data_IF_744797866415
#
_entry.id   IF_744797866415
#
_cell.length_a   1.000
_cell.length_b   1.000
_cell.length_c   1.000
_cell.angle_alpha   90.00
_cell.angle_beta   90.00
_cell.angle_gamma   90.00
#
_symmetry.space_group_name_H-M   'P 1'
#
loop_
_entity.id
_entity.type
_entity.pdbx_description
1 polymer ?
#
# COMPACT_ATOMS: atom_id res chain seq x y z
N UNK A 1 6.19 11.34 -83.15
CA UNK A 1 5.74 10.54 -82.36
C UNK A 1 5.76 8.98 -82.33
N UNK A 2 5.98 8.46 -82.79
CA UNK A 2 6.35 6.80 -82.32
C UNK A 2 7.32 6.76 -81.41
N UNK A 3 8.32 7.52 -81.19
CA UNK A 3 9.38 7.18 -80.64
C UNK A 3 8.58 7.85 -78.89
N UNK A 4 8.02 8.82 -79.13
CA UNK A 4 7.27 9.32 -77.58
C UNK A 4 6.85 8.63 -77.20
N UNK A 5 5.64 8.08 -77.93
CA UNK A 5 4.67 6.83 -77.22
C UNK A 5 5.65 5.90 -76.83
N UNK A 6 6.65 5.35 -77.53
CA UNK A 6 7.41 3.86 -76.87
C UNK A 6 7.99 4.35 -75.45
N UNK A 7 8.79 5.68 -75.35
CA UNK A 7 9.55 5.99 -73.87
C UNK A 7 8.26 6.33 -73.31
N UNK A 8 7.24 6.56 -73.25
CA UNK A 8 5.92 6.96 -72.22
C UNK A 8 5.44 5.64 -71.82
N UNK A 9 5.42 4.50 -73.08
CA UNK A 9 4.57 3.07 -72.47
C UNK A 9 5.95 2.60 -71.63
N UNK A 10 7.46 2.68 -71.91
CA UNK A 10 8.40 2.07 -70.97
C UNK A 10 8.87 2.87 -69.83
N UNK A 11 8.11 3.90 -69.71
CA UNK A 11 8.00 4.95 -68.13
C UNK A 11 7.07 4.56 -67.40
N UNK A 12 5.95 4.20 -68.02
CA UNK A 12 4.49 3.75 -67.33
C UNK A 12 4.64 1.91 -66.89
N UNK A 13 5.13 1.08 -67.76
CA UNK A 13 5.80 -0.05 -67.07
C UNK A 13 6.78 -0.10 -66.11
N UNK A 14 7.63 0.92 -65.95
CA UNK A 14 8.82 0.84 -64.74
C UNK A 14 7.63 1.65 -63.63
N UNK A 15 6.93 2.49 -63.91
CA UNK A 15 6.24 2.80 -62.48
C UNK A 15 4.94 2.05 -62.00
N UNK A 16 4.54 1.20 -62.91
CA UNK A 16 3.78 -0.18 -62.53
C UNK A 16 4.78 -0.97 -61.85
N UNK A 17 6.09 -1.65 -62.16
CA UNK A 17 6.99 -2.06 -61.70
C UNK A 17 7.30 -1.69 -60.13
N UNK A 18 7.68 -0.80 -60.21
CA UNK A 18 7.94 -0.04 -58.43
C UNK A 18 7.10 0.02 -57.68
N UNK A 19 5.79 0.50 -58.22
CA UNK A 19 4.08 0.35 -57.34
C UNK A 19 4.13 -1.06 -57.05
N UNK A 20 4.27 -2.40 -57.26
CA UNK A 20 4.10 -3.76 -57.36
C UNK A 20 5.27 -3.93 -56.33
N UNK A 21 6.39 -3.73 -56.47
CA UNK A 21 7.38 -4.05 -55.36
C UNK A 21 7.10 -3.48 -53.75
N UNK A 22 7.07 -1.93 -54.04
CA UNK A 22 6.73 -0.76 -52.96
C UNK A 22 5.42 -1.78 -52.33
N UNK A 23 4.40 -2.21 -52.57
CA UNK A 23 3.28 -2.64 -52.37
C UNK A 23 3.55 -4.16 -51.65
N UNK A 24 4.70 -4.68 -52.79
CA UNK A 24 5.11 -6.37 -51.78
C UNK A 24 5.67 -5.74 -50.84
N UNK A 25 6.32 -4.90 -50.17
CA UNK A 25 7.76 -4.68 -49.84
C UNK A 25 6.68 -4.31 -48.66
N UNK A 26 5.62 -3.49 -48.09
CA UNK A 26 4.72 -2.73 -47.42
C UNK A 26 4.00 -4.03 -47.01
N UNK A 27 3.13 -5.01 -47.66
CA UNK A 27 2.69 -6.34 -47.23
C UNK A 27 3.64 -7.41 -46.61
N UNK A 28 4.58 -6.95 -47.05
CA UNK A 28 6.01 -7.96 -46.02
C UNK A 28 6.13 -7.51 -44.71
N UNK A 29 6.28 -5.93 -44.69
CA UNK A 29 6.37 -5.12 -43.17
C UNK A 29 5.40 -5.57 -42.64
N UNK A 30 4.27 -5.13 -43.35
CA UNK A 30 2.93 -5.19 -42.58
C UNK A 30 3.10 -6.50 -41.85
N UNK A 31 3.33 -7.91 -42.27
CA UNK A 31 3.02 -8.92 -41.58
C UNK A 31 3.88 -9.66 -40.82
N UNK A 32 5.31 -8.99 -40.78
CA UNK A 32 6.25 -9.43 -39.79
C UNK A 32 6.25 -8.30 -38.20
N UNK A 33 5.44 -7.09 -38.57
CA UNK A 33 5.04 -6.37 -37.25
C UNK A 33 4.07 -7.04 -36.25
N UNK A 34 2.64 -7.27 -37.71
CA UNK A 34 1.64 -8.13 -36.95
C UNK A 34 2.05 -9.46 -36.24
N UNK A 35 2.79 -9.94 -37.06
CA UNK A 35 3.49 -11.50 -36.05
C UNK A 35 4.41 -11.26 -35.07
N UNK A 36 5.08 -10.53 -35.02
CA UNK A 36 5.65 -9.44 -33.70
C UNK A 36 4.96 -9.27 -32.49
N UNK A 37 3.76 -8.61 -33.12
CA UNK A 37 2.93 -8.18 -32.23
C UNK A 37 2.20 -8.86 -31.59
N UNK A 38 1.43 -10.56 -32.20
CA UNK A 38 1.18 -11.01 -31.88
C UNK A 38 1.81 -12.43 -30.91
N UNK A 39 3.34 -12.30 -31.16
CA UNK A 39 4.28 -13.06 -30.04
C UNK A 39 4.71 -12.20 -28.67
N UNK A 40 4.58 -10.58 -28.97
CA UNK A 40 4.88 -10.12 -27.62
C UNK A 40 3.57 -10.39 -27.02
N UNK A 41 2.19 -9.68 -27.36
CA UNK A 41 1.18 -10.39 -26.86
C UNK A 41 0.63 -12.06 -25.95
N UNK A 42 1.00 -12.53 -27.03
CA UNK A 42 1.04 -13.92 -26.26
C UNK A 42 2.06 -14.25 -25.23
N UNK A 43 3.41 -13.48 -25.20
CA UNK A 43 4.34 -13.47 -23.94
C UNK A 43 3.72 -12.98 -22.70
N UNK A 44 3.30 -11.31 -23.01
CA UNK A 44 2.59 -10.79 -22.37
C UNK A 44 1.50 -11.72 -21.29
N UNK A 45 0.72 -12.27 -22.48
CA UNK A 45 -0.52 -12.76 -21.59
C UNK A 45 -0.57 -13.90 -20.51
N UNK A 46 1.13 -14.52 -21.16
CA UNK A 46 1.23 -16.05 -20.71
C UNK A 46 2.03 -15.62 -19.27
N UNK A 47 2.83 -14.63 -19.27
CA UNK A 47 3.54 -14.36 -18.05
C UNK A 47 2.50 -13.40 -17.01
N UNK A 48 1.55 -12.83 -17.72
CA UNK A 48 0.49 -12.32 -16.83
C UNK A 48 -0.58 -13.20 -15.93
N UNK A 49 -0.57 -14.49 -17.00
CA UNK A 49 -1.40 -15.59 -16.47
C UNK A 49 -0.94 -16.20 -15.34
N UNK A 50 0.28 -16.20 -15.01
CA UNK A 50 1.25 -17.03 -14.49
C UNK A 50 1.35 -16.44 -13.22
N UNK A 51 0.84 -14.56 -13.16
CA UNK A 51 1.18 -14.27 -12.12
C UNK A 51 -0.40 -13.75 -11.14
N UNK A 52 -1.17 -13.87 -11.92
CA UNK A 52 -2.65 -13.74 -11.46
C UNK A 52 -3.85 -14.87 -11.76
N UNK A 53 -4.48 -15.03 -10.28
CA UNK A 53 -5.55 -16.12 -11.25
C UNK A 53 -6.51 -15.95 -12.09
N UNK A 54 -6.78 -14.89 -12.29
CA UNK A 54 -8.01 -14.46 -13.08
C UNK A 54 -7.83 -13.27 -13.86
N UNK A 55 -8.18 -12.85 -15.23
CA UNK A 55 -8.19 -11.74 -16.03
C UNK A 55 -9.96 -11.05 -16.77
N UNK A 56 -10.21 -10.34 -16.06
CA UNK A 56 -11.36 -10.15 -16.78
C UNK A 56 -11.39 -8.82 -17.21
N UNK A 57 -12.24 -8.25 -18.79
CA UNK A 57 -12.20 -7.09 -19.07
C UNK A 57 -13.88 -6.78 -19.28
N UNK A 58 -13.67 -5.08 -18.60
CA UNK A 58 -15.12 -4.71 -18.28
C UNK A 58 -14.77 -3.27 -19.33
N UNK A 59 -16.23 -3.12 -19.63
CA UNK A 59 -16.60 -1.98 -20.71
C UNK A 59 -17.29 -1.15 -19.94
N UNK A 60 -16.83 -0.25 -19.50
CA UNK A 60 -16.66 0.36 -18.22
C UNK A 60 -18.34 1.26 -18.55
N UNK A 61 -17.95 2.34 -19.89
CA UNK A 61 -19.02 3.02 -20.40
C UNK A 61 -20.41 2.70 -20.55
N UNK A 62 -20.84 1.07 -21.31
CA UNK A 62 -21.19 0.39 -21.88
C UNK A 62 -22.35 -0.20 -20.47
N UNK A 63 -21.11 -0.70 -18.80
CA UNK A 63 -21.56 -1.12 -18.30
C UNK A 63 -21.85 -2.77 -18.30
N UNK A 64 -20.59 -3.25 -18.71
CA UNK A 64 -21.26 -4.71 -19.73
C UNK A 64 -19.81 -5.24 -19.61
N UNK A 65 -19.89 -6.42 -19.75
CA UNK A 65 -18.98 -7.43 -19.63
C UNK A 65 -18.42 -7.75 -21.47
N UNK A 66 -16.78 -7.51 -21.45
CA UNK A 66 -16.09 -7.70 -22.47
C UNK A 66 -15.46 -9.69 -22.77
N UNK A 67 -16.08 -9.83 -23.81
CA UNK A 67 -15.37 -11.25 -23.92
C UNK A 67 -16.09 -12.60 -23.29
N UNK A 68 -16.38 -13.61 -24.07
CA UNK A 68 -16.53 -14.97 -23.35
C UNK A 68 -16.34 -15.08 -22.01
N UNK A 69 -14.95 -15.29 -21.45
CA UNK A 69 -15.01 -15.77 -20.08
C UNK A 69 -15.17 -15.13 -18.95
N UNK A 70 -15.26 -13.44 -19.25
CA UNK A 70 -15.62 -12.73 -18.82
C UNK A 70 -17.32 -12.76 -18.11
N UNK A 71 -17.65 -12.45 -19.39
CA UNK A 71 -19.55 -13.07 -19.73
C UNK A 71 -19.49 -14.77 -18.66
N UNK A 72 -19.01 -15.53 -19.08
CA UNK A 72 -19.32 -16.66 -18.16
C UNK A 72 -18.59 -17.12 -17.19
N UNK A 73 -17.69 -16.01 -16.37
CA UNK A 73 -17.85 -16.03 -14.79
C UNK A 73 -18.89 -15.11 -13.86
N UNK A 74 -19.27 -13.89 -14.46
CA UNK A 74 -20.19 -13.59 -14.04
C UNK A 74 -21.73 -14.48 -14.50
N UNK A 75 -21.79 -15.34 -15.31
CA UNK A 75 -22.92 -15.98 -15.66
C UNK A 75 -23.10 -17.60 -14.27
N UNK A 76 -22.06 -17.61 -14.20
CA UNK A 76 -21.75 -19.04 -13.00
C UNK A 76 -22.28 -18.57 -11.91
N UNK A 77 -22.35 -16.90 -11.44
CA UNK A 77 -22.67 -16.70 -9.82
C UNK A 77 -24.02 -15.89 -10.43
N UNK A 78 -24.65 -16.45 -11.64
CA UNK A 78 -26.09 -16.15 -11.70
C UNK A 78 -26.67 -14.50 -12.50
N UNK A 79 -25.27 -14.30 -12.70
CA UNK A 79 -25.37 -12.54 -13.05
C UNK A 79 -26.14 -12.79 -14.70
N UNK A 80 -26.09 -13.44 -15.26
CA UNK A 80 -26.43 -13.89 -16.79
C UNK A 80 -27.37 -12.89 -17.78
N UNK A 81 -26.53 -11.98 -18.59
CA UNK A 81 -27.91 -10.89 -18.47
C UNK A 81 -28.17 -9.38 -17.73
N UNK A 82 -27.17 -9.22 -16.37
CA UNK A 82 -27.50 -8.14 -15.84
C UNK A 82 -26.35 -7.65 -16.44
N UNK A 83 -26.51 -6.33 -15.97
CA UNK A 83 -25.53 -5.32 -16.35
C UNK A 83 -24.14 -5.61 -15.36
N UNK A 84 -23.20 -4.95 -15.66
CA UNK A 84 -21.74 -4.78 -14.99
C UNK A 84 -21.92 -4.75 -12.95
N UNK A 85 -22.20 -3.40 -13.22
CA UNK A 85 -23.06 -3.14 -11.22
C UNK A 85 -23.56 -3.64 -11.09
N UNK A 86 -24.66 -4.38 -11.47
CA UNK A 86 -25.50 -5.20 -10.53
C UNK A 86 -24.58 -6.52 -10.36
N UNK A 87 -23.86 -6.97 -11.31
CA UNK A 87 -23.33 -8.29 -11.92
C UNK A 87 -21.99 -8.16 -10.18
N UNK A 88 -21.85 -7.33 -9.89
CA UNK A 88 -20.30 -6.34 -8.68
C UNK A 88 -21.09 -6.44 -8.08
N UNK A 89 -22.23 -6.02 -7.70
CA UNK A 89 -22.86 -6.00 -6.67
C UNK A 89 -23.46 -7.39 -5.39
N UNK A 90 -23.65 -8.42 -7.02
CA UNK A 90 -24.14 -9.84 -6.80
C UNK A 90 -22.56 -10.40 -6.10
N UNK A 91 -21.62 -10.22 -6.98
CA UNK A 91 -20.53 -10.92 -6.36
C UNK A 91 -20.07 -10.30 -4.69
N UNK A 92 -19.69 -9.02 -4.49
CA UNK A 92 -19.94 -8.73 -3.29
C UNK A 92 -20.70 -9.37 -2.13
N UNK A 93 -22.34 -9.54 -2.54
CA UNK A 93 -22.94 -10.36 -1.74
C UNK A 93 -22.86 -11.73 -1.23
N UNK A 94 -22.21 -12.49 -2.79
CA UNK A 94 -21.97 -14.03 -2.51
C UNK A 94 -20.92 -14.34 -1.47
N UNK A 95 -19.79 -13.50 -2.03
CA UNK A 95 -18.69 -13.96 -2.42
C UNK A 95 -17.79 -12.92 -1.13
N UNK A 96 -17.94 -11.70 -0.82
CA UNK A 96 -16.73 -11.32 -0.06
C UNK A 96 -17.43 -11.27 0.87
N UNK A 97 -16.49 -11.18 2.16
CA UNK A 97 -17.08 -10.82 3.47
C UNK A 97 -17.51 -9.81 3.90
N UNK A 98 -18.47 -9.04 4.72
CA UNK A 98 -19.08 -8.53 4.86
C UNK A 98 -18.58 -7.09 4.97
N UNK A 99 -17.48 -7.44 5.95
CA UNK A 99 -16.70 -5.72 5.87
C UNK A 99 -15.94 -5.25 5.20
N UNK A 100 -15.47 -6.00 3.45
CA UNK A 100 -14.96 -5.09 2.51
C UNK A 100 -15.97 -5.44 1.50
N UNK A 101 -17.40 -5.54 1.53
CA UNK A 101 -18.74 -5.24 0.73
C UNK A 101 -18.47 -3.66 0.04
N UNK A 102 -18.94 -2.97 0.95
CA UNK A 102 -19.45 -1.49 0.36
C UNK A 102 -18.08 -1.19 -0.24
N UNK A 103 -16.54 -0.86 0.13
CA UNK A 103 -15.40 -0.55 -0.32
C UNK A 103 -15.61 -1.12 -2.03
N UNK A 104 -15.67 -2.42 -1.60
CA UNK A 104 -15.25 -3.51 -2.95
C UNK A 104 -16.28 -2.84 -4.16
N UNK A 105 -17.13 -2.66 -3.66
CA UNK A 105 -18.83 -2.07 -4.37
C UNK A 105 -18.60 -0.74 -5.20
N UNK A 106 -18.40 0.31 -3.88
CA UNK A 106 -17.66 1.75 -4.10
C UNK A 106 -16.91 1.76 -5.38
N UNK A 107 -15.76 0.89 -4.96
CA UNK A 107 -14.30 1.45 -5.82
C UNK A 107 -14.63 1.05 -6.89
N UNK A 108 -14.99 0.35 -7.37
CA UNK A 108 -15.62 -0.22 -8.77
C UNK A 108 -16.94 -0.45 -9.26
N UNK A 109 -17.92 0.54 -8.82
CA UNK A 109 -18.84 0.90 -10.27
C UNK A 109 -18.67 2.17 -11.24
N UNK A 110 -19.24 1.50 -11.99
CA UNK A 110 -18.84 2.20 -13.48
C UNK A 110 -18.59 3.84 -13.37
N UNK A 111 -19.63 4.58 -12.51
CA UNK A 111 -19.63 6.40 -11.86
C UNK A 111 -18.22 6.00 -11.26
N UNK A 112 -17.88 5.49 -10.41
CA UNK A 112 -16.74 5.84 -9.67
C UNK A 112 -15.13 5.45 -10.69
N UNK A 113 -15.19 4.82 -11.58
CA UNK A 113 -14.50 4.18 -12.10
C UNK A 113 -14.04 5.57 -13.67
N UNK A 114 -14.87 5.89 -13.80
CA UNK A 114 -15.29 6.85 -14.92
C UNK A 114 -14.81 8.28 -14.60
N UNK A 115 -15.58 8.58 -13.03
CA UNK A 115 -14.61 9.97 -12.01
C UNK A 115 -12.96 9.50 -11.95
N UNK A 116 -12.48 8.69 -11.50
CA UNK A 116 -11.23 8.30 -11.02
C UNK A 116 -10.29 8.32 -12.35
N UNK A 117 -10.85 7.60 -13.62
CA UNK A 117 -10.23 8.03 -14.72
C UNK A 117 -10.24 9.39 -15.31
N UNK A 118 -11.16 10.27 -15.41
CA UNK A 118 -10.88 11.52 -15.34
C UNK A 118 -10.03 12.47 -14.75
N UNK A 119 -10.05 12.02 -13.56
CA UNK A 119 -9.14 12.75 -12.64
C UNK A 119 -7.63 12.70 -12.67
N UNK A 120 -7.46 11.52 -13.66
CA UNK A 120 -5.89 11.09 -14.31
C UNK A 120 -5.75 9.73 -13.60
N UNK A 121 -6.20 9.19 -13.04
CA UNK A 121 -5.92 8.12 -11.86
C UNK A 121 -6.18 6.89 -12.74
N UNK A 122 -5.15 5.91 -13.51
CA UNK A 122 -6.02 4.54 -14.27
C UNK A 122 -5.70 3.58 -13.90
N UNK A 123 -5.44 3.31 -12.48
CA UNK A 123 -4.89 2.25 -11.55
C UNK A 123 -5.95 2.17 -10.20
N UNK A 124 -6.72 1.22 -10.19
CA UNK A 124 -7.48 0.78 -8.41
C UNK A 124 -6.90 -0.51 -8.47
N UNK A 125 -6.65 -0.46 -6.74
CA UNK A 125 -6.34 -1.60 -6.21
C UNK A 125 -7.38 -1.92 -4.91
N UNK A 126 -7.23 -3.05 -4.72
CA UNK A 126 -8.18 -3.58 -3.38
C UNK A 126 -8.08 -4.63 -2.83
N UNK A 127 -7.31 -5.03 -1.63
CA UNK A 127 -7.19 -6.14 -0.92
C UNK A 127 -8.38 -6.45 -0.27
N UNK A 128 -9.34 -7.84 -0.19
CA UNK A 128 -10.47 -7.98 0.30
C UNK A 128 -10.42 -9.75 0.77
N UNK A 129 -11.50 -10.04 1.55
CA UNK A 129 -11.31 -11.28 2.04
C UNK A 129 -12.53 -11.76 1.04
N UNK A 130 -12.51 -13.20 0.27
CA UNK A 130 -13.62 -13.86 -0.43
C UNK A 130 -13.57 -15.18 0.13
N UNK A 131 -14.54 -15.80 -0.27
CA UNK A 131 -15.05 -17.44 -0.12
C UNK A 131 -15.85 -17.90 -1.37
N UNK A 132 -15.67 -19.24 -1.84
CA UNK A 132 -16.45 -19.52 -2.66
C UNK A 132 -17.94 -20.37 -2.61
N UNK A 133 -17.59 -20.72 -0.92
CA UNK A 133 -19.11 -21.29 -0.14
C UNK A 133 -19.58 -20.30 0.92
N UNK A 134 -18.90 -19.28 1.21
CA UNK A 134 -19.13 -18.37 2.48
C UNK A 134 -18.83 -19.08 4.10
N UNK A 135 -18.08 -19.69 3.73
CA UNK A 135 -16.90 -20.17 4.98
C UNK A 135 -15.29 -20.15 5.42
N UNK A 136 -14.96 -20.65 4.25
CA UNK A 136 -13.34 -20.75 4.36
C UNK A 136 -13.07 -19.20 3.57
N UNK A 137 -12.87 -17.78 4.32
CA UNK A 137 -11.98 -17.02 3.66
C UNK A 137 -10.85 -16.74 3.41
N UNK A 138 -10.51 -16.36 2.20
CA UNK A 138 -9.08 -16.12 2.19
C UNK A 138 -8.48 -14.78 1.08
N UNK A 139 -7.44 -14.04 1.39
CA UNK A 139 -7.66 -12.74 0.59
C UNK A 139 -6.90 -12.77 -0.57
N UNK A 140 -7.56 -12.12 -1.17
CA UNK A 140 -7.66 -11.67 -2.50
C UNK A 140 -7.17 -9.77 -3.19
N UNK A 141 -5.98 -9.88 -3.96
CA UNK A 141 -6.39 -8.83 -4.29
C UNK A 141 -6.96 -8.35 -5.75
N UNK A 142 -7.82 -7.26 -5.51
CA UNK A 142 -7.54 -6.94 -7.41
C UNK A 142 -6.44 -6.11 -7.89
N UNK A 143 -6.04 -5.82 -8.83
CA UNK A 143 -5.50 -4.63 -9.93
C UNK A 143 -6.45 -4.27 -10.73
N UNK A 144 -6.96 -3.09 -10.83
CA UNK A 144 -7.90 -3.16 -11.86
C UNK A 144 -7.16 -1.27 -13.00
N UNK A 145 -6.53 -1.94 -14.08
CA UNK A 145 -6.00 -1.23 -15.36
C UNK A 145 -7.49 -0.42 -15.95
N UNK A 146 -6.91 1.05 -16.03
CA UNK A 146 -7.99 1.49 -17.05
C UNK A 146 -7.73 2.51 -17.90
N UNK A 147 -8.51 2.30 -19.25
CA UNK A 147 -8.00 2.65 -20.37
C UNK A 147 -9.17 3.19 -21.30
N UNK A 148 -8.71 4.25 -22.44
CA UNK A 148 -9.84 4.44 -23.06
C UNK A 148 -9.17 3.75 -24.87
N UNK A 149 -10.64 2.96 -24.93
CA UNK A 149 -10.27 1.64 -26.28
C UNK A 149 -10.03 2.49 -27.61
N UNK A 150 -9.59 2.43 -28.29
CA UNK A 150 -8.54 2.77 -29.37
C UNK A 150 -9.89 1.97 -30.54
N UNK A 151 -10.84 1.15 -30.12
CA UNK A 151 -11.81 0.08 -31.00
C UNK A 151 -13.15 0.85 -30.95
N UNK A 152 -13.56 1.33 -29.71
CA UNK A 152 -14.74 1.78 -29.87
C UNK A 152 -14.97 2.92 -28.79
N UNK A 153 -14.35 3.43 -29.04
CA UNK A 153 -14.10 4.97 -27.83
C UNK A 153 -14.47 4.99 -26.72
N UNK A 154 -14.93 3.83 -25.95
CA UNK A 154 -15.30 4.06 -24.50
C UNK A 154 -14.34 3.47 -23.14
N UNK A 155 -14.48 3.66 -22.35
CA UNK A 155 -13.78 3.62 -21.16
C UNK A 155 -13.63 2.26 -20.65
N UNK A 156 -12.76 1.41 -20.54
CA UNK A 156 -12.64 -0.33 -20.34
C UNK A 156 -11.59 -0.11 -19.61
N UNK A 157 -11.86 -1.39 -18.45
CA UNK A 157 -11.48 -1.59 -17.40
C UNK A 157 -10.68 -3.20 -17.15
N UNK A 158 -9.25 -3.34 -17.49
CA UNK A 158 -8.48 -4.97 -17.18
C UNK A 158 -8.83 -4.44 -15.31
N UNK A 159 -9.10 -6.20 -15.01
CA UNK A 159 -8.88 -6.32 -13.93
C UNK A 159 -8.03 -7.65 -13.64
N UNK A 160 -6.86 -7.91 -12.66
CA UNK A 160 -6.54 -8.92 -12.36
C UNK A 160 -6.42 -9.43 -11.11
N UNK A 161 -6.96 -10.61 -11.03
CA UNK A 161 -7.42 -11.01 -9.82
C UNK A 161 -5.75 -11.65 -8.93
N UNK A 162 -5.26 -11.72 -7.89
CA UNK A 162 -4.17 -12.74 -6.97
C UNK A 162 -4.74 -13.33 -5.68
N UNK A 163 -4.36 -14.07 -5.54
CA UNK A 163 -4.67 -14.97 -4.24
C UNK A 163 -3.07 -14.40 -2.77
N UNK A 164 -3.39 -13.83 -2.00
CA UNK A 164 -2.35 -12.50 -1.27
C UNK A 164 -2.06 -12.85 0.28
N UNK A 165 -2.72 -14.47 0.32
CA UNK A 165 -2.83 -15.29 1.48
C UNK A 165 -1.64 -15.47 1.93
N UNK A 166 -0.73 -16.09 1.13
CA UNK A 166 0.75 -16.32 1.47
C UNK A 166 1.80 -14.70 1.88
N UNK A 167 0.83 -13.63 1.06
CA UNK A 167 1.71 -12.25 1.60
C UNK A 167 1.02 -12.06 2.90
N UNK A 168 -0.02 -11.83 3.37
CA UNK A 168 -0.69 -11.75 4.71
C UNK A 168 -0.12 -12.29 5.65
N UNK A 169 -0.13 -13.46 5.59
CA UNK A 169 0.41 -14.57 6.46
C UNK A 169 2.43 -14.41 6.77
N UNK A 170 3.22 -13.76 5.86
CA UNK A 170 4.39 -13.90 5.94
C UNK A 170 3.98 -12.09 6.83
N UNK A 171 2.96 -11.22 6.11
CA UNK A 171 3.00 -9.85 7.39
C UNK A 171 2.87 -10.14 8.69
N UNK A 172 1.83 -11.14 8.68
CA UNK A 172 1.18 -11.31 10.60
C UNK A 172 2.41 -11.99 11.00
N UNK A 173 3.13 -13.27 10.56
CA UNK A 173 4.50 -13.66 10.97
C UNK A 173 5.89 -13.12 11.24
N UNK A 174 5.98 -12.07 10.52
CA UNK A 174 6.95 -10.78 10.47
C UNK A 174 6.90 -10.18 11.94
N UNK A 175 8.32 -11.16 12.91
CA UNK A 175 8.42 -10.44 14.37
C UNK A 175 8.94 -9.03 14.31
N UNK A 176 10.17 -9.09 13.25
CA UNK A 176 10.71 -7.53 13.08
C UNK A 176 10.49 -6.84 12.11
N UNK A 177 10.40 -5.92 11.89
CA UNK A 177 9.93 -4.50 10.84
C UNK A 177 11.37 -4.36 10.44
N UNK A 178 11.23 -4.84 8.71
CA UNK A 178 12.34 -4.57 8.24
C UNK A 178 13.14 -3.30 7.81
N UNK A 179 12.56 -1.87 8.17
CA UNK A 179 12.95 -0.83 8.02
C UNK A 179 13.78 -0.62 9.21
N UNK A 180 13.27 -0.77 10.58
CA UNK A 180 13.33 -0.16 11.45
C UNK A 180 14.73 -1.25 12.52
N UNK A 181 14.39 -2.83 12.25
CA UNK A 181 14.69 -3.72 12.65
C UNK A 181 14.28 -3.66 14.34
N UNK A 182 13.18 -2.92 14.85
CA UNK A 182 12.60 -3.56 15.89
C UNK A 182 11.40 -4.39 15.78
N UNK A 183 11.11 -4.91 16.59
CA UNK A 183 9.84 -5.41 16.96
C UNK A 183 8.71 -5.03 16.32
N UNK A 184 7.64 -5.42 15.02
CA UNK A 184 6.99 -5.37 14.51
C UNK A 184 5.51 -4.96 15.72
N UNK A 185 4.39 -4.73 15.40
CA UNK A 185 2.80 -3.85 16.79
C UNK A 185 2.87 -5.40 17.59
N UNK A 186 2.38 -6.46 16.39
CA UNK A 186 2.15 -7.82 17.17
C UNK A 186 3.19 -8.19 17.89
N UNK A 187 4.56 -8.22 17.47
CA UNK A 187 5.41 -9.48 18.12
C UNK A 187 5.93 -7.86 19.50
N UNK A 188 6.08 -7.01 19.49
CA UNK A 188 6.09 -5.83 20.44
C UNK A 188 5.19 -6.51 21.69
N UNK A 189 3.92 -5.94 21.65
CA UNK A 189 2.90 -6.42 22.07
C UNK A 189 3.28 -7.48 23.10
N UNK A 190 3.28 -8.73 22.16
CA UNK A 190 3.59 -10.16 22.98
C UNK A 190 4.94 -10.43 23.92
N UNK A 191 5.77 -9.45 23.41
CA UNK A 191 6.94 -9.42 24.19
C UNK A 191 7.03 -8.60 25.07
N UNK A 192 6.26 -7.25 25.32
CA UNK A 192 5.58 -6.71 26.62
C UNK A 192 4.92 -7.24 27.63
N UNK A 193 4.14 -8.16 27.49
CA UNK A 193 2.75 -9.10 27.55
C UNK A 193 4.06 -9.80 28.59
N UNK A 194 4.59 -10.51 28.02
CA UNK A 194 5.56 -11.73 28.68
C UNK A 194 6.12 -11.14 29.46
N UNK A 195 7.00 -10.16 29.14
CA UNK A 195 8.12 -9.20 29.99
C UNK A 195 7.29 -9.17 31.13
N UNK A 196 5.86 -8.19 31.11
CA UNK A 196 4.87 -8.01 32.42
C UNK A 196 4.45 -9.13 33.17
N UNK A 197 4.17 -10.11 32.54
CA UNK A 197 3.83 -11.01 33.25
C UNK A 197 4.74 -11.94 34.33
N UNK A 198 5.81 -11.42 34.41
CA UNK A 198 7.27 -12.03 35.23
C UNK A 198 7.85 -10.66 35.69
N UNK A 199 7.23 -9.59 36.85
CA UNK A 199 7.29 -8.88 37.58
C UNK A 199 7.63 -8.83 38.96
N UNK A 200 8.76 -9.53 39.18
CA UNK A 200 9.24 -9.81 40.70
C UNK A 200 9.74 -8.40 41.29
N UNK A 201 9.27 -7.29 41.62
CA UNK A 201 9.82 -6.17 42.25
C UNK A 201 10.26 -5.14 41.47
N UNK A 202 10.24 -5.61 39.89
CA UNK A 202 11.11 -4.76 39.21
C UNK A 202 10.24 -3.73 38.52
N UNK A 203 11.14 -2.77 38.25
CA UNK A 203 10.39 -1.32 37.79
C UNK A 203 10.56 -1.23 36.20
N UNK A 204 9.63 -0.70 35.07
CA UNK A 204 9.89 -0.51 33.92
C UNK A 204 9.47 0.82 33.57
N UNK A 205 9.74 1.50 32.91
CA UNK A 205 9.18 2.64 31.62
C UNK A 205 8.97 2.12 30.68
N UNK A 206 7.28 2.48 30.09
CA UNK A 206 6.78 2.40 29.02
C UNK A 206 7.01 3.28 28.15
N UNK A 207 7.18 3.72 26.88
CA UNK A 207 7.45 4.78 26.15
C UNK A 207 6.69 4.81 24.92
N UNK A 208 6.10 6.00 24.75
CA UNK A 208 5.49 5.89 23.01
C UNK A 208 5.91 7.25 22.77
N UNK A 209 6.46 6.67 21.33
CA UNK A 209 7.31 7.92 20.73
C UNK A 209 6.40 8.27 19.36
N UNK A 210 6.56 9.47 19.11
CA UNK A 210 5.57 9.92 17.67
C UNK A 210 6.37 11.05 17.16
N UNK A 211 6.81 11.20 15.62
CA UNK A 211 7.67 11.68 15.46
C UNK A 211 6.94 12.90 14.84
N UNK A 212 7.11 14.28 15.67
CA UNK A 212 6.42 15.36 15.12
C UNK A 212 6.22 16.26 13.66
N UNK A 213 4.98 16.34 13.42
CA UNK A 213 5.04 16.74 11.95
C UNK A 213 5.30 15.97 10.69
N UNK A 214 5.32 14.43 11.04
CA UNK A 214 5.79 13.46 10.27
C UNK A 214 5.30 13.47 8.51
N UNK A 215 3.91 14.08 9.01
CA UNK A 215 3.34 13.73 7.36
C UNK A 215 3.58 15.11 6.56
N UNK A 216 3.86 16.35 6.92
CA UNK A 216 4.44 17.15 6.39
C UNK A 216 5.44 17.33 6.15
N UNK A 217 6.74 16.42 6.31
CA UNK A 217 7.91 15.72 5.69
C UNK A 217 7.73 14.86 4.38
N UNK A 218 6.51 14.15 4.72
CA UNK A 218 5.83 13.12 3.53
C UNK A 218 5.74 14.19 2.10
N UNK A 219 4.83 14.63 2.87
CA UNK A 219 4.19 15.23 1.76
C UNK A 219 5.19 16.82 0.74
N UNK A 220 5.93 16.90 1.20
CA UNK A 220 6.98 18.02 0.83
C UNK A 220 7.97 17.60 -0.09
N UNK A 221 8.66 16.13 0.52
CA UNK A 221 9.88 15.51 0.31
C UNK A 221 9.67 14.02 -0.30
N UNK A 222 8.07 13.22 -0.35
CA UNK A 222 7.92 12.36 -0.56
C UNK A 222 8.15 11.42 0.37
N UNK A 223 7.67 10.30 0.50
CA UNK A 223 7.45 8.78 1.06
C UNK A 223 9.36 8.69 0.96
N UNK A 224 10.34 8.43 0.43
CA UNK A 224 11.71 7.72 0.52
C UNK A 224 12.52 8.89 1.09
N UNK A 225 11.73 10.10 1.40
CA UNK A 225 12.56 11.02 2.52
C UNK A 225 12.42 10.77 3.87
N UNK A 226 10.92 10.45 3.46
CA UNK A 226 9.97 9.98 5.47
C UNK A 226 10.61 8.93 5.91
N UNK A 227 11.08 7.35 5.33
CA UNK A 227 11.49 6.40 5.46
C UNK A 227 12.73 6.65 5.97
N UNK A 228 13.48 7.51 5.25
CA UNK A 228 15.13 8.03 5.74
C UNK A 228 15.01 9.00 7.32
N UNK A 229 14.05 9.61 7.36
CA UNK A 229 13.66 10.06 8.44
C UNK A 229 13.51 9.37 9.69
N UNK A 230 12.60 8.15 9.24
CA UNK A 230 12.53 7.08 10.24
C UNK A 230 13.49 6.30 10.56
N UNK A 231 14.32 5.80 9.49
CA UNK A 231 15.56 5.53 9.98
C UNK A 231 16.95 6.12 10.84
N UNK A 232 16.51 7.01 10.62
CA UNK A 232 17.41 8.06 11.33
C UNK A 232 17.29 8.08 12.98
N UNK A 233 15.69 8.22 12.85
CA UNK A 233 15.16 7.93 14.60
C UNK A 233 14.95 7.08 15.22
N UNK A 234 15.31 5.72 14.36
CA UNK A 234 15.50 4.21 14.74
C UNK A 234 16.91 4.20 15.36
N UNK A 235 17.44 4.83 14.36
CA UNK A 235 19.16 4.96 15.33
C UNK A 235 19.17 5.80 16.37
N UNK A 236 18.78 6.94 16.53
CA UNK A 236 18.48 7.80 17.67
C UNK A 236 18.11 6.75 18.91
N UNK A 237 16.62 6.39 18.63
CA UNK A 237 15.87 5.79 19.99
C UNK A 237 16.90 4.41 20.18
N UNK A 238 17.94 3.65 19.32
CA UNK A 238 18.36 2.58 19.71
C UNK A 238 19.82 2.83 20.35
N UNK A 239 20.07 4.09 20.34
CA UNK A 239 21.53 4.49 21.11
C UNK A 239 21.47 4.89 22.28
N UNK A 240 19.89 4.96 22.62
CA UNK A 240 19.91 5.40 23.83
C UNK A 240 18.87 4.14 24.95
N UNK A 241 18.76 3.09 24.21
CA UNK A 241 18.46 1.68 25.05
C UNK A 241 19.02 0.91 24.58
N UNK A 242 18.99 -0.32 25.72
CA UNK A 242 19.79 -1.52 25.86
C UNK A 242 19.33 -2.66 24.86
N UNK A 243 19.85 -3.33 24.92
CA UNK A 243 19.88 -4.66 23.99
C UNK A 243 18.92 -5.63 23.86
N UNK A 244 18.64 -5.28 25.76
CA UNK A 244 17.60 -5.98 26.62
C UNK A 244 16.26 -5.83 26.68
N UNK A 245 16.17 -4.12 26.16
CA UNK A 245 14.78 -3.04 26.09
C UNK A 245 14.29 -3.60 24.70
N UNK A 246 13.09 -3.61 25.05
CA UNK A 246 11.70 -4.16 24.10
C UNK A 246 11.76 -2.74 23.35
N UNK A 247 12.01 -2.99 21.94
CA UNK A 247 11.71 -1.66 21.08
C UNK A 247 11.22 -2.17 19.74
N UNK A 248 9.77 -1.58 19.91
CA UNK A 248 8.70 -1.70 18.52
C UNK A 248 8.09 -0.46 17.52
N UNK A 249 7.95 -0.71 16.62
CA UNK A 249 7.10 0.23 15.49
C UNK A 249 5.59 -0.37 15.36
N UNK A 250 4.79 0.65 16.13
CA UNK A 250 3.46 0.59 16.32
C UNK A 250 2.74 0.96 14.93
N UNK A 251 2.97 1.85 14.60
CA UNK A 251 2.38 3.01 12.88
C UNK A 251 3.19 3.14 12.48
N UNK A 252 3.19 3.87 11.65
CA UNK A 252 3.75 4.61 10.25
C UNK A 252 5.43 5.52 10.80
N UNK A 253 4.74 6.29 12.22
CA UNK A 253 5.64 7.28 12.72
C UNK A 253 5.54 6.71 14.09
N UNK A 254 5.26 5.92 14.90
CA UNK A 254 4.59 5.93 15.68
C UNK A 254 5.27 4.79 16.64
N UNK A 255 6.37 4.75 17.45
CA UNK A 255 7.00 3.31 18.75
C UNK A 255 6.82 3.69 20.04
N UNK A 256 7.21 2.37 20.19
CA UNK A 256 6.72 1.85 21.46
C UNK A 256 8.41 1.37 22.01
N UNK A 257 8.86 1.27 23.54
CA UNK A 257 9.50 1.10 23.94
C UNK A 257 9.26 0.92 25.69
N UNK A 258 9.81 -0.67 26.00
CA UNK A 258 9.49 -1.37 27.44
C UNK A 258 10.59 -1.27 27.90
N UNK A 259 11.68 -0.63 28.90
CA UNK A 259 12.79 -0.63 29.48
C UNK A 259 13.28 -0.84 30.89
N UNK A 260 13.90 -1.42 31.61
CA UNK A 260 14.21 -1.17 33.15
C UNK A 260 14.90 -0.78 33.53
N UNK A 261 14.36 0.04 34.72
CA UNK A 261 14.99 1.21 35.38
C UNK A 261 14.89 0.66 36.76
N UNK A 262 16.16 1.32 37.74
CA UNK A 262 16.24 0.97 39.37
C UNK A 262 15.79 2.36 39.93
N UNK A 263 15.92 3.30 39.67
CA UNK A 263 16.19 4.68 40.21
C UNK A 263 15.39 5.62 39.04
N UNK A 264 14.36 6.32 39.79
CA UNK A 264 13.24 7.37 39.46
C UNK A 264 14.28 8.38 38.91
N UNK A 265 15.35 8.87 39.39
CA UNK A 265 15.75 10.17 39.15
C UNK A 265 17.17 9.98 38.36
N UNK A 266 17.63 9.04 37.95
CA UNK A 266 18.40 8.25 37.12
C UNK A 266 17.69 7.82 35.71
N UNK A 267 16.24 7.79 35.75
CA UNK A 267 15.09 7.48 34.78
C UNK A 267 15.01 8.72 34.01
N UNK A 268 14.24 9.81 35.19
CA UNK A 268 14.51 11.09 34.64
C UNK A 268 15.27 11.94 33.88
N UNK A 269 16.82 12.08 33.98
CA UNK A 269 18.00 12.38 33.74
C UNK A 269 18.00 11.72 32.04
N UNK A 270 17.83 10.16 31.85
CA UNK A 270 18.15 9.74 30.83
C UNK A 270 16.40 10.13 30.27
N UNK A 271 15.60 9.80 30.44
CA UNK A 271 14.45 10.78 29.24
C UNK A 271 14.53 12.10 28.79
N UNK A 272 15.50 13.04 29.69
CA UNK A 272 15.80 14.75 29.22
C UNK A 272 16.72 14.41 28.31
N UNK A 273 18.01 13.08 28.58
CA UNK A 273 18.31 13.80 27.50
C UNK A 273 18.43 12.58 25.96
N UNK A 274 17.55 12.02 26.59
CA UNK A 274 16.67 10.99 25.24
C UNK A 274 15.83 12.14 24.41
N UNK A 275 14.98 13.34 25.01
CA UNK A 275 14.14 14.00 24.46
C UNK A 275 15.18 15.12 23.43
N UNK A 276 15.92 15.66 24.20
CA UNK A 276 17.29 16.19 24.00
C UNK A 276 17.97 15.68 22.16
N UNK A 277 18.16 14.49 22.30
CA UNK A 277 18.44 13.95 21.04
C UNK A 277 17.63 13.40 20.27
N UNK A 278 16.41 13.50 20.14
CA UNK A 278 15.30 13.49 19.29
C UNK A 278 15.07 14.68 18.60
N UNK A 279 15.59 16.01 19.00
CA UNK A 279 15.79 16.79 18.09
C UNK A 279 16.80 16.79 17.22
N UNK A 280 16.37 16.72 15.71
CA UNK A 280 17.43 16.25 14.94
C UNK A 280 17.10 16.94 13.80
N UNK A 281 18.39 17.05 12.49
CA UNK A 281 18.60 17.62 11.24
C UNK A 281 18.22 16.18 10.32
N UNK A 282 17.68 15.94 9.78
CA UNK A 282 16.96 14.81 8.57
C UNK A 282 17.72 15.81 7.30
N UNK A 283 19.18 15.36 7.14
CA UNK A 283 19.10 15.99 5.31
C UNK A 283 19.94 14.47 4.30
N UNK A 284 19.12 14.58 3.39
CA UNK A 284 19.39 13.75 2.34
C UNK A 284 19.60 14.36 0.68
N UNK A 285 20.66 14.41 0.14
CA UNK A 285 20.65 15.43 -0.66
C UNK A 285 20.06 16.49 -1.01
N UNK A 286 19.66 16.77 -1.21
CA UNK A 286 18.63 18.89 -1.07
C UNK A 286 17.76 18.76 -0.38
N UNK A 287 17.53 17.82 0.20
CA UNK A 287 16.07 17.54 1.38
C UNK A 287 16.86 17.89 2.27
N UNK A 288 16.31 18.91 3.48
CA UNK A 288 16.52 18.84 4.97
C UNK A 288 15.31 19.30 5.46
N UNK A 289 15.36 18.74 6.25
CA UNK A 289 13.94 18.04 7.44
C UNK A 289 14.42 18.31 8.83
N UNK A 290 13.89 19.48 9.83
CA UNK A 290 14.06 19.71 11.03
C UNK A 290 13.11 18.88 11.65
N UNK A 291 13.75 17.71 12.65
CA UNK A 291 12.67 16.66 12.96
C UNK A 291 13.00 16.70 14.31
N UNK A 292 11.50 16.52 15.34
CA UNK A 292 10.97 16.13 16.98
C UNK A 292 10.72 15.30 17.14
N UNK A 293 10.33 14.93 18.34
CA UNK A 293 9.52 13.90 18.93
C UNK A 293 8.51 14.38 19.92
N UNK A 294 7.26 14.18 19.71
CA UNK A 294 6.38 13.93 21.31
C UNK A 294 6.78 12.52 21.94
N UNK A 295 6.79 12.24 23.14
CA UNK A 295 7.31 11.22 24.06
C UNK A 295 5.50 11.63 25.12
N UNK A 296 5.45 10.17 25.63
CA UNK A 296 4.56 9.50 25.97
C UNK A 296 4.84 8.82 27.36
N UNK A 297 4.97 8.50 28.91
CA UNK A 297 5.61 7.64 29.41
C UNK A 297 4.95 7.26 30.29
N UNK A 298 4.69 6.23 30.42
CA UNK A 298 3.77 5.45 32.31
C UNK A 298 4.77 4.54 32.68
N UNK A 299 4.81 4.25 34.02
CA UNK A 299 5.40 3.79 34.43
C UNK A 299 5.16 2.21 35.50
N UNK A 300 5.51 1.53 35.35
CA UNK A 300 5.43 -0.04 35.64
C UNK A 300 6.15 -0.01 36.93
N UNK A 301 5.43 -0.59 38.49
CA UNK A 301 3.88 -1.21 38.44
C UNK A 301 2.77 0.13 38.48
N UNK A 302 3.16 1.31 39.10
CA UNK A 302 2.52 2.58 39.38
C UNK A 302 1.39 3.04 38.20
N UNK A 303 1.85 3.16 37.37
CA UNK A 303 0.99 3.17 36.42
C UNK A 303 -0.09 2.36 35.38
N UNK A 304 0.41 0.75 36.12
CA UNK A 304 -0.43 -0.13 35.24
C UNK A 304 1.04 -1.58 35.34
N UNK A 305 0.35 -2.82 34.90
CA UNK A 305 1.06 -4.30 34.60
C UNK A 305 0.62 -4.89 33.72
N UNK A 306 -0.10 -3.81 32.60
CA UNK A 306 -0.41 -5.02 31.18
C UNK A 306 -0.73 -4.15 29.92
N UNK A 307 -0.05 -4.37 29.16
CA UNK A 307 0.41 -3.28 27.81
C UNK A 307 -1.13 -2.59 27.44
N UNK A 308 -2.30 -2.88 27.59
CA UNK A 308 -3.14 -2.04 26.95
C UNK A 308 -3.13 -0.58 27.85
N UNK A 309 -3.44 -0.92 29.21
CA UNK A 309 -3.10 0.07 30.32
C UNK A 309 -1.87 0.81 30.58
N UNK A 310 -1.00 0.86 30.47
CA UNK A 310 0.21 1.51 30.02
C UNK A 310 0.39 2.07 28.87
N UNK A 311 -0.51 1.90 27.52
CA UNK A 311 -0.48 2.24 26.44
C UNK A 311 -1.65 3.54 26.16
N UNK A 312 -2.72 2.53 26.40
CA UNK A 312 -3.80 4.16 27.29
C UNK A 312 -2.79 5.53 27.98
N UNK A 313 -2.67 5.05 29.12
CA UNK A 313 -1.72 6.43 30.30
C UNK A 313 -0.49 7.09 29.50
N UNK A 314 0.10 6.08 28.50
CA UNK A 314 1.38 6.57 27.79
C UNK A 314 1.15 7.66 26.96
N UNK A 315 -0.39 7.44 26.20
CA UNK A 315 -0.92 7.86 25.02
C UNK A 315 -1.79 9.09 25.60
N UNK A 316 -2.30 9.25 26.89
CA UNK A 316 -2.58 10.34 27.50
C UNK A 316 -1.66 11.39 27.59
N UNK A 317 -0.58 10.83 27.65
CA UNK A 317 0.99 11.79 28.51
C UNK A 317 1.56 12.45 26.92
N UNK A 318 1.39 11.64 26.04
CA UNK A 318 1.91 11.98 24.85
C UNK A 318 0.97 12.91 24.27
N UNK A 319 0.06 12.84 23.96
CA UNK A 319 -1.39 14.23 23.95
C UNK A 319 -0.93 15.23 24.50
N UNK A 320 -0.97 15.27 25.78
CA UNK A 320 -0.37 16.35 26.67
C UNK A 320 1.16 16.82 26.39
N UNK A 321 1.81 16.06 25.90
CA UNK A 321 3.09 16.43 25.16
C UNK A 321 2.78 17.29 23.94
N UNK A 322 1.90 16.74 23.21
CA UNK A 322 1.32 17.64 21.39
C UNK A 322 1.20 19.04 22.07
N UNK A 323 -0.01 19.02 22.85
CA UNK A 323 -0.84 20.38 23.31
C UNK A 323 0.04 21.05 23.84
N UNK A 324 0.93 20.81 24.19
CA UNK A 324 2.31 21.56 24.89
C UNK A 324 3.42 22.20 23.67
N UNK A 325 3.21 21.93 22.73
CA UNK A 325 3.82 22.60 21.73
C UNK A 325 4.82 21.50 21.23
N UNK A 326 4.61 20.09 21.44
CA UNK A 326 5.73 19.08 20.99
C UNK A 326 6.76 19.01 21.57
N UNK A 327 7.57 18.02 21.16
CA UNK A 327 9.03 18.42 20.87
C UNK A 327 9.68 18.41 22.64
N UNK A 328 9.26 17.05 22.82
CA UNK A 328 9.06 16.85 24.80
C UNK A 328 8.91 15.42 24.78
N UNK A 329 8.82 15.61 26.22
CA UNK A 329 8.13 14.77 27.23
C UNK A 329 7.18 14.64 28.30
N UNK A 330 6.38 13.76 28.40
CA UNK A 330 5.41 13.94 29.78
C UNK A 330 5.04 12.73 30.76
N UNK A 331 5.62 12.62 31.56
CA UNK A 331 4.74 11.23 32.57
C UNK A 331 3.43 11.33 32.72
N UNK A 332 2.59 10.50 32.89
CA UNK A 332 1.51 9.81 33.24
C UNK A 332 1.40 10.38 34.47
N UNK A 333 0.21 10.94 34.93
CA UNK A 333 -0.49 11.66 36.04
C UNK A 333 -1.45 11.39 36.00
N UNK A 334 -2.11 10.81 37.44
CA UNK A 334 -3.79 11.00 37.49
C UNK A 334 -4.59 11.90 37.01
N UNK A 335 -4.04 13.20 36.98
CA UNK A 335 -4.93 14.28 36.75
C UNK A 335 -5.26 14.81 35.73
N UNK A 336 -4.34 14.17 34.80
CA UNK A 336 -4.25 13.94 33.32
C UNK A 336 -5.91 14.10 32.60
N UNK A 337 -6.67 14.63 31.54
CA UNK A 337 -7.83 14.32 31.44
C UNK A 337 -7.75 13.27 30.60
N UNK A 338 -8.92 12.71 29.79
CA UNK A 338 -8.91 11.97 28.92
C UNK A 338 -9.29 12.37 27.43
N UNK A 339 -9.12 12.03 26.71
CA UNK A 339 -8.99 13.10 25.41
C UNK A 339 -10.49 13.09 25.15
N UNK A 340 -11.10 14.13 25.03
CA UNK A 340 -12.20 14.82 24.17
C UNK A 340 -12.14 14.73 22.82
#
# INVERSE_FOLDING_TARGET
HLQILKIACMMLIIILIVLGIITLVIRSFNRQITALMEEKQAIFRTATEELYDNIYELNITRNSYVGERTANYFDSLGAKGLPYDEGLAMIAEKQIKKEFRDGYVTLFTPKNVIREFEAGNNHLQYDFMISQDGSDYFWMRIDAYIFLSAQDDCIHMFTYRKNIDDEKMKERLAVIDDMTGFYTRKACIEAISLQLKNIDDEHYAFFIFDIDNFKQANDRFGHAFGDYCIQEFTKAIRSHFRKTDILGRIGGDEFVVLCKYKQLDQLMKRIQDLSQNMEMQCEKKSASWHMSASIGIALVPKHGTDFETLYEKADQALYETKVRGKNGFTVYREDMHDKE
#
